data_IF_496031309442
#
_entry.id   IF_496031309442
#
_cell.length_a   1.000
_cell.length_b   1.000
_cell.length_c   1.000
_cell.angle_alpha   90.00
_cell.angle_beta   90.00
_cell.angle_gamma   90.00
#
_symmetry.space_group_name_H-M   'P 1'
#
loop_
_entity.id
_entity.type
_entity.pdbx_description
1 polymer ?
#
# COMPACT_ATOMS: atom_id res chain seq x y z
N UNK A 1 -1.62 9.91 23.51
CA UNK A 1 -2.04 10.36 21.91
C UNK A 1 -3.70 9.35 21.52
N UNK A 2 -4.72 10.60 21.68
CA UNK A 2 -5.93 10.08 21.20
C UNK A 2 -5.68 9.44 19.83
N UNK A 3 -5.60 7.82 20.12
CA UNK A 3 -6.05 7.18 19.08
C UNK A 3 -7.45 7.47 18.18
N UNK A 4 -7.60 7.87 17.12
CA UNK A 4 -8.70 8.38 16.62
C UNK A 4 -8.95 7.08 15.86
N UNK A 5 -9.93 5.95 16.62
CA UNK A 5 -10.04 5.15 15.88
C UNK A 5 -11.26 5.49 14.66
N UNK A 6 -11.10 4.90 13.55
CA UNK A 6 -12.38 5.38 12.15
C UNK A 6 -13.15 3.98 11.93
N UNK A 7 -13.80 3.61 12.81
CA UNK A 7 -14.96 2.83 12.87
C UNK A 7 -15.43 2.38 10.98
N UNK A 8 -15.27 2.94 10.65
CA UNK A 8 -15.41 2.55 8.69
C UNK A 8 -14.31 1.83 8.54
N UNK A 9 -12.98 1.64 8.47
CA UNK A 9 -11.74 1.24 8.33
C UNK A 9 -11.79 -0.01 8.47
N UNK A 10 -11.50 -1.15 7.64
CA UNK A 10 -11.16 -0.81 6.16
C UNK A 10 -11.61 -0.95 5.22
N UNK A 11 -11.50 0.42 4.42
CA UNK A 11 -12.65 0.57 2.98
C UNK A 11 -11.55 0.19 1.66
N UNK A 12 -11.91 -0.06 0.41
CA UNK A 12 -11.15 0.11 -0.61
C UNK A 12 -11.35 1.13 -1.04
N UNK A 13 -10.04 1.57 -1.18
CA UNK A 13 -10.07 3.16 -2.04
C UNK A 13 -10.66 3.41 -3.21
N UNK A 14 -11.10 4.47 -3.45
CA UNK A 14 -11.83 5.24 -4.80
C UNK A 14 -10.92 4.60 -6.00
N UNK A 15 -9.62 4.72 -5.34
CA UNK A 15 -8.53 4.55 -6.86
C UNK A 15 -8.25 3.76 -7.16
N UNK A 16 -8.89 2.16 -6.42
CA UNK A 16 -8.25 1.07 -6.11
C UNK A 16 -8.83 -0.07 -7.80
N UNK A 17 -8.41 -0.51 -8.54
CA UNK A 17 -8.71 -1.46 -9.89
C UNK A 17 -9.39 -2.29 -9.43
N UNK A 18 -10.42 -2.69 -10.08
CA UNK A 18 -11.46 -3.16 -9.87
C UNK A 18 -11.69 -4.79 -10.67
N UNK A 19 -11.76 -5.63 -10.58
CA UNK A 19 -12.34 -7.08 -11.29
C UNK A 19 -13.47 -7.01 -11.59
N UNK A 20 -14.56 -7.81 -12.95
CA UNK A 20 -12.97 -8.70 -12.88
C UNK A 20 -12.11 -8.71 -14.24
N UNK A 21 -10.65 -9.44 -14.19
CA UNK A 21 -9.99 -9.50 -15.35
C UNK A 21 -10.57 -9.45 -16.35
N UNK A 22 -9.31 -8.48 -17.35
CA UNK A 22 -10.25 -8.63 -18.67
C UNK A 22 -9.26 -9.34 -19.37
N UNK A 23 -8.31 -10.20 -18.91
CA UNK A 23 -7.22 -11.16 -19.36
C UNK A 23 -8.17 -12.50 -19.03
N UNK A 24 -8.49 -13.17 -18.40
CA UNK A 24 -9.31 -14.19 -18.12
C UNK A 24 -10.27 -14.21 -16.95
N UNK A 25 -11.61 -14.14 -17.76
CA UNK A 25 -12.91 -13.56 -16.38
C UNK A 25 -12.74 -14.83 -15.58
N UNK A 26 -12.49 -16.32 -15.95
CA UNK A 26 -12.53 -17.60 -15.21
C UNK A 26 -11.73 -17.15 -13.26
N UNK A 27 -10.12 -16.40 -13.79
CA UNK A 27 -9.97 -15.73 -12.23
C UNK A 27 -10.18 -14.76 -11.94
N UNK A 28 -10.51 -14.60 -11.00
CA UNK A 28 -11.02 -13.78 -9.76
C UNK A 28 -10.06 -12.75 -9.36
N UNK A 29 -9.58 -11.31 -9.92
CA UNK A 29 -8.69 -10.35 -9.46
C UNK A 29 -9.73 -9.45 -8.68
N UNK A 30 -8.67 -8.53 -8.05
CA UNK A 30 -7.33 -8.61 -7.26
C UNK A 30 -8.17 -9.87 -6.42
N UNK A 31 -6.78 -10.23 -5.54
CA UNK A 31 -6.28 -11.33 -4.76
C UNK A 31 -7.14 -11.41 -3.48
N UNK A 32 -6.24 -10.20 -2.67
CA UNK A 32 -5.79 -10.02 -1.64
C UNK A 32 -5.97 -8.24 -1.54
N UNK A 33 -6.37 -7.91 -0.30
CA UNK A 33 -6.29 -6.34 0.21
C UNK A 33 -5.39 -5.85 1.28
N UNK A 34 -4.31 -5.06 1.15
CA UNK A 34 -3.60 -4.40 2.05
C UNK A 34 -3.58 -2.86 2.14
N UNK A 35 -3.02 -2.28 3.32
CA UNK A 35 -2.87 -0.92 3.59
C UNK A 35 -2.26 -0.05 2.39
N UNK A 36 -2.93 0.70 2.21
CA UNK A 36 -2.24 1.53 1.07
C UNK A 36 -2.78 3.34 0.52
N UNK A 37 -3.62 3.35 1.55
CA UNK A 37 -4.01 5.17 1.80
C UNK A 37 -3.01 5.86 2.90
N UNK A 38 -2.33 6.82 2.82
CA UNK A 38 -1.99 7.88 3.59
C UNK A 38 -0.78 6.95 4.52
N UNK A 39 0.05 5.73 3.74
CA UNK A 39 1.12 5.07 4.34
C UNK A 39 2.47 5.74 4.43
N UNK A 40 2.63 6.34 5.29
CA UNK A 40 4.44 6.53 5.99
C UNK A 40 5.66 5.83 5.70
N UNK A 41 6.29 6.06 4.85
CA UNK A 41 7.55 5.16 4.28
C UNK A 41 8.74 6.03 4.49
N UNK A 42 9.93 5.59 3.98
CA UNK A 42 11.36 6.23 3.32
C UNK A 42 10.64 6.86 1.98
N UNK A 43 11.70 8.54 2.17
CA UNK A 43 11.32 8.71 0.84
C UNK A 43 13.18 9.00 0.64
N UNK A 44 13.09 9.84 -0.97
CA UNK A 44 14.72 10.34 -0.84
C UNK A 44 14.58 11.82 -0.80
N UNK A 45 15.48 12.28 -0.24
CA UNK A 45 15.98 13.76 0.71
C UNK A 45 16.10 14.37 -0.66
N UNK A 46 16.90 14.18 -1.90
CA UNK A 46 16.25 14.68 -3.31
C UNK A 46 15.12 14.25 -3.99
N UNK A 47 13.86 13.95 -3.86
CA UNK A 47 13.58 14.04 -4.25
C UNK A 47 12.02 14.88 -4.06
N UNK A 48 11.63 15.84 -5.11
CA UNK A 48 9.92 16.20 -4.81
C UNK A 48 9.59 15.51 -4.14
N UNK A 49 8.85 15.95 -3.12
CA UNK A 49 7.76 15.85 -2.23
C UNK A 49 6.24 16.25 -2.76
N UNK A 50 5.10 16.03 -3.23
CA UNK A 50 3.88 16.29 -3.61
C UNK A 50 3.19 16.78 -2.18
N UNK A 51 3.93 16.71 -0.66
CA UNK A 51 2.91 16.72 -0.35
C UNK A 51 3.04 17.71 0.75
N UNK A 52 4.28 18.44 0.85
CA UNK A 52 4.60 20.09 1.47
C UNK A 52 4.20 21.07 0.66
N UNK A 53 4.25 20.84 -0.68
CA UNK A 53 3.81 22.57 -1.42
C UNK A 53 5.39 23.35 -1.97
N UNK A 54 6.58 23.02 -0.92
CA UNK A 54 7.76 23.21 -0.74
C UNK A 54 8.83 22.32 -0.73
N UNK A 55 9.61 22.16 -1.41
CA UNK A 55 10.89 21.53 -1.97
C UNK A 55 12.02 21.17 -0.40
N UNK A 56 11.26 20.72 0.49
CA UNK A 56 11.74 20.53 2.05
C UNK A 56 12.56 19.16 1.49
N UNK A 57 13.47 18.94 2.23
CA UNK A 57 14.24 17.57 1.58
C UNK A 57 13.66 16.75 3.05
N UNK A 58 12.86 15.91 2.63
CA UNK A 58 12.28 14.38 3.67
C UNK A 58 12.81 13.52 3.64
N UNK A 59 12.81 12.70 4.58
CA UNK A 59 13.74 11.74 4.34
C UNK A 59 12.50 10.90 4.94
N UNK A 60 10.93 10.63 5.03
CA UNK A 60 9.70 10.11 5.03
C UNK A 60 8.93 10.92 4.14
N UNK A 61 7.83 10.40 3.43
CA UNK A 61 6.85 10.83 3.17
C UNK A 61 5.43 9.92 2.99
N UNK A 62 4.26 10.93 3.01
CA UNK A 62 2.90 10.19 3.10
C UNK A 62 2.63 10.11 2.13
N UNK A 63 2.18 8.51 1.22
CA UNK A 63 1.84 8.34 -0.10
C UNK A 63 0.44 7.56 0.29
N UNK A 64 -0.02 7.87 -0.81
CA UNK A 64 -1.38 6.47 -1.32
C UNK A 64 -1.44 5.80 -2.69
N UNK A 65 -1.43 4.46 -2.93
CA UNK A 65 -1.86 4.01 -3.71
C UNK A 65 -1.52 2.29 -3.74
N UNK A 66 -1.49 1.36 -4.55
CA UNK A 66 -2.24 0.39 -4.93
C UNK A 66 -0.41 -0.13 -4.87
N UNK A 67 0.28 0.91 -4.91
CA UNK A 67 2.43 0.60 -4.69
C UNK A 67 2.50 0.65 -3.54
N UNK A 68 1.29 1.29 -2.41
CA UNK A 68 2.30 1.36 -1.02
C UNK A 68 1.33 -0.05 -0.16
N UNK A 69 0.09 -0.56 -0.95
CA UNK A 69 -0.20 -2.07 -0.39
C UNK A 69 0.42 -2.96 -0.87
N UNK A 70 1.07 -2.85 -1.96
CA UNK A 70 1.83 -4.21 -2.92
C UNK A 70 3.19 -4.62 -1.71
N UNK A 71 3.75 -3.60 -1.33
CA UNK A 71 4.96 -4.07 -0.24
C UNK A 71 4.70 -4.55 1.19
N UNK A 72 3.63 -4.34 1.85
CA UNK A 72 2.61 -4.87 2.67
C UNK A 72 2.59 -6.38 2.41
N UNK A 73 1.56 -7.04 1.45
CA UNK A 73 1.96 -8.43 0.62
C UNK A 73 2.97 -8.63 0.64
N UNK A 74 3.87 -7.88 0.20
CA UNK A 74 5.14 -9.15 0.28
C UNK A 74 5.92 -9.13 1.09
N UNK A 75 6.20 -7.98 2.09
CA UNK A 75 6.24 -8.41 3.36
C UNK A 75 5.76 -9.74 3.97
N UNK A 76 4.36 -9.87 4.46
CA UNK A 76 4.06 -10.79 4.52
C UNK A 76 4.22 -12.41 3.88
N UNK A 77 3.90 -12.11 2.49
CA UNK A 77 4.43 -13.30 1.72
C UNK A 77 5.95 -13.91 1.94
N UNK A 78 6.85 -12.70 2.05
CA UNK A 78 8.87 -13.02 2.61
C UNK A 78 8.68 -14.06 4.16
N UNK A 79 8.17 -12.89 4.83
CA UNK A 79 7.90 -13.38 6.03
C UNK A 79 7.31 -15.08 6.51
N UNK A 80 6.41 -15.72 5.79
CA UNK A 80 5.58 -16.74 5.77
C UNK A 80 6.56 -17.73 5.20
N UNK A 81 7.75 -17.20 3.57
CA UNK A 81 8.53 -17.90 3.44
C UNK A 81 10.03 -18.35 4.21
N UNK A 82 10.08 -17.48 4.90
CA UNK A 82 10.87 -17.72 6.01
C UNK A 82 10.85 -18.88 6.86
N UNK A 83 9.40 -18.93 7.45
CA UNK A 83 8.97 -20.00 8.47
C UNK A 83 9.04 -21.52 7.42
N UNK A 84 8.30 -21.45 6.28
CA UNK A 84 7.98 -22.16 4.75
C UNK A 84 8.99 -22.20 3.95
N UNK A 85 10.21 -22.39 3.76
CA UNK A 85 11.36 -22.09 2.51
C UNK A 85 11.23 -22.60 1.35
N UNK A 86 10.26 -24.21 1.52
CA UNK A 86 9.68 -24.76 0.80
C UNK A 86 8.57 -24.28 -0.20
N UNK A 87 7.83 -23.99 0.17
CA UNK A 87 6.04 -23.41 -0.31
C UNK A 87 6.29 -22.39 -1.29
#
# INVERSE_FOLDING_TARGET
TEELTDTLAPEVAYFSSRGPSNITLEILKPDVIAPGVDILASWSPVALSNTSGENIPLVFNIESGTSMACPHVSGAAGYIKSFRPTW
#
